data_IF_919240019202
#
_entry.id   IF_919240019202
#
_cell.length_a   1.000
_cell.length_b   1.000
_cell.length_c   1.000
_cell.angle_alpha   90.00
_cell.angle_beta   90.00
_cell.angle_gamma   90.00
#
_symmetry.space_group_name_H-M   'P 1'
#
loop_
_entity.id
_entity.type
_entity.pdbx_description
1 polymer ?
#
# COMPACT_ATOMS: atom_id res chain seq x y z
N UNK A 1 -13.20 68.52 -28.91
CA UNK A 1 -12.14 67.02 -28.84
C UNK A 1 -11.59 67.32 -26.97
N UNK A 2 -12.25 67.73 -26.11
CA UNK A 2 -11.84 68.53 -24.73
C UNK A 2 -12.88 67.96 -23.71
N UNK A 3 -14.56 68.33 -24.17
CA UNK A 3 -15.36 67.65 -23.23
C UNK A 3 -15.41 65.96 -22.91
N UNK A 4 -15.05 65.45 -24.16
CA UNK A 4 -15.25 63.59 -24.15
C UNK A 4 -13.78 62.95 -23.50
N UNK A 5 -12.61 64.14 -23.50
CA UNK A 5 -11.44 63.41 -22.96
C UNK A 5 -11.54 63.74 -21.43
N UNK A 6 -12.24 65.15 -20.56
CA UNK A 6 -12.74 65.13 -19.44
C UNK A 6 -13.42 64.25 -18.73
N UNK A 7 -14.54 64.24 -19.51
CA UNK A 7 -15.40 63.11 -19.54
C UNK A 7 -14.76 61.46 -19.10
N UNK A 8 -14.18 60.97 -20.04
CA UNK A 8 -13.48 59.73 -20.27
C UNK A 8 -12.41 59.72 -19.32
N UNK A 9 -11.86 60.76 -18.28
CA UNK A 9 -11.14 60.36 -17.44
C UNK A 9 -11.46 60.62 -16.03
N UNK A 10 -13.08 61.43 -15.76
CA UNK A 10 -13.77 61.18 -14.90
C UNK A 10 -14.37 59.81 -14.35
N UNK A 11 -14.64 59.06 -15.83
CA UNK A 11 -15.26 57.74 -15.35
C UNK A 11 -14.11 56.86 -15.51
N UNK A 12 -12.86 56.91 -16.21
CA UNK A 12 -11.78 56.16 -15.94
C UNK A 12 -11.42 56.50 -14.30
N UNK A 13 -11.57 57.56 -13.77
CA UNK A 13 -11.56 57.46 -12.57
C UNK A 13 -12.22 56.94 -11.21
N UNK A 14 -13.37 56.93 -11.31
CA UNK A 14 -14.63 56.58 -10.81
C UNK A 14 -14.47 55.06 -11.24
N UNK A 15 -14.10 54.87 -12.47
CA UNK A 15 -14.01 52.84 -12.71
C UNK A 15 -13.06 51.80 -11.65
N UNK A 16 -11.96 52.69 -11.47
CA UNK A 16 -10.95 52.13 -11.09
C UNK A 16 -10.64 52.71 -9.47
N UNK A 17 -11.73 53.45 -8.90
CA UNK A 17 -12.17 53.39 -7.29
C UNK A 17 -12.96 52.37 -6.89
N UNK A 18 -14.03 52.41 -7.87
CA UNK A 18 -15.06 51.13 -7.97
C UNK A 18 -14.24 49.48 -7.96
N UNK A 19 -13.44 49.46 -8.63
CA UNK A 19 -12.54 48.43 -8.95
C UNK A 19 -11.51 48.13 -7.70
N UNK A 20 -10.97 49.07 -7.19
CA UNK A 20 -10.35 48.73 -6.12
C UNK A 20 -10.98 48.46 -4.92
N UNK A 21 -12.35 49.59 -4.48
CA UNK A 21 -13.16 48.90 -3.43
C UNK A 21 -13.47 47.52 -3.80
N UNK A 22 -14.06 47.15 -4.76
CA UNK A 22 -14.29 45.71 -5.09
C UNK A 22 -13.30 44.67 -4.85
N UNK A 23 -11.95 44.77 -5.15
CA UNK A 23 -11.00 44.39 -4.71
C UNK A 23 -10.65 44.18 -3.08
N UNK A 24 -10.53 45.39 -2.61
CA UNK A 24 -10.72 45.53 -1.15
C UNK A 24 -11.47 44.58 -0.36
N UNK A 25 -12.88 44.65 -1.03
CA UNK A 25 -13.95 43.81 -0.39
C UNK A 25 -13.98 42.19 -0.74
N UNK A 26 -13.47 42.11 -1.67
CA UNK A 26 -12.83 40.12 -1.90
C UNK A 26 -11.86 40.15 -1.33
N UNK A 27 -10.92 40.67 -0.70
CA UNK A 27 -9.78 40.09 0.01
C UNK A 27 -9.97 39.96 1.23
N UNK A 28 -11.16 40.62 1.77
CA UNK A 28 -11.75 40.20 3.18
C UNK A 28 -12.48 38.99 3.48
N UNK A 29 -12.73 38.44 2.52
CA UNK A 29 -13.94 37.48 2.45
C UNK A 29 -12.68 35.65 2.40
N UNK A 30 -13.48 35.47 4.02
CA UNK A 30 -12.61 33.75 4.22
C UNK A 30 -12.62 32.92 2.75
N UNK A 31 -11.22 32.73 2.20
CA UNK A 31 -11.19 31.12 1.40
C UNK A 31 -12.11 30.68 0.97
N UNK A 32 -12.67 29.81 2.20
CA UNK A 32 -13.50 28.86 1.88
C UNK A 32 -15.34 29.28 1.51
N UNK A 33 -15.60 30.96 1.85
CA UNK A 33 -16.51 31.52 1.88
C UNK A 33 -16.67 31.71 0.31
N UNK A 34 -15.44 32.86 -0.63
CA UNK A 34 -15.25 32.48 -1.66
C UNK A 34 -15.39 31.19 -2.91
N UNK A 35 -14.63 29.91 -2.04
CA UNK A 35 -14.80 28.60 -2.63
C UNK A 35 -15.92 28.18 -2.70
N UNK A 36 -17.08 28.11 -1.50
CA UNK A 36 -18.43 28.17 -1.73
C UNK A 36 -19.56 28.74 -2.64
N UNK A 37 -18.92 30.15 -2.63
CA UNK A 37 -19.97 30.94 -3.41
C UNK A 37 -19.82 30.51 -4.53
N UNK A 38 -18.61 30.05 -5.73
CA UNK A 38 -18.66 30.39 -7.09
C UNK A 38 -19.36 28.83 -7.33
N UNK A 39 -18.74 27.31 -6.17
CA UNK A 39 -19.21 26.52 -6.30
C UNK A 39 -20.93 26.67 -6.66
N UNK A 40 -21.52 27.33 -5.67
CA UNK A 40 -22.57 28.23 -5.36
C UNK A 40 -23.51 28.23 -7.25
N UNK A 41 -22.76 29.41 -7.71
CA UNK A 41 -23.16 30.09 -8.61
C UNK A 41 -22.66 29.02 -9.63
N UNK A 42 -22.10 28.36 -10.02
CA UNK A 42 -21.47 27.58 -10.92
C UNK A 42 -23.46 26.43 -11.06
N UNK A 43 -23.21 26.02 -9.63
CA UNK A 43 -24.91 25.07 -9.63
C UNK A 43 -25.89 25.92 -9.98
N UNK A 44 -26.24 27.16 -9.38
CA UNK A 44 -27.10 27.98 -9.89
C UNK A 44 -27.29 28.00 -11.17
N UNK A 45 -26.36 28.30 -12.21
CA UNK A 45 -26.52 28.69 -13.53
C UNK A 45 -26.44 27.60 -14.21
N UNK A 46 -26.10 25.97 -13.95
CA UNK A 46 -26.66 24.85 -14.35
C UNK A 46 -27.62 24.69 -14.45
N UNK A 47 -28.65 24.79 -13.41
CA UNK A 47 -29.91 24.47 -12.76
C UNK A 47 -30.46 25.68 -13.72
N UNK A 48 -30.62 26.81 -13.47
CA UNK A 48 -30.89 27.52 -14.92
C UNK A 48 -30.81 27.48 -15.74
N UNK A 49 -29.80 27.14 -16.74
CA UNK A 49 -29.80 26.79 -17.55
C UNK A 49 -30.56 25.63 -18.57
N UNK A 50 -30.46 24.26 -17.50
CA UNK A 50 -31.53 23.67 -17.56
C UNK A 50 -33.12 23.68 -17.60
N UNK A 51 -33.43 24.44 -16.39
CA UNK A 51 -34.86 25.31 -16.72
C UNK A 51 -34.97 25.97 -18.20
N UNK A 52 -33.99 26.80 -18.32
CA UNK A 52 -34.33 28.41 -19.52
C UNK A 52 -34.88 27.08 -20.47
N UNK A 53 -33.92 25.54 -21.06
CA UNK A 53 -34.38 24.82 -21.88
C UNK A 53 -35.72 24.69 -21.97
N UNK A 54 -36.30 24.00 -20.75
CA UNK A 54 -37.66 23.74 -20.41
C UNK A 54 -38.88 24.90 -20.71
N UNK A 55 -38.05 26.14 -20.39
CA UNK A 55 -39.06 27.46 -20.73
C UNK A 55 -38.97 27.86 -21.99
N UNK A 56 -37.91 27.66 -22.99
CA UNK A 56 -38.25 28.54 -24.67
C UNK A 56 -39.06 28.19 -25.40
N UNK A 57 -39.85 27.10 -24.88
CA UNK A 57 -41.56 26.74 -25.67
C UNK A 57 -42.55 27.90 -25.65
N UNK A 58 -42.71 28.53 -25.19
CA UNK A 58 -43.11 29.97 -24.61
C UNK A 58 -43.41 30.98 -25.33
N UNK A 59 -44.08 31.03 -26.65
CA UNK A 59 -43.73 32.16 -27.57
C UNK A 59 -43.76 33.71 -26.41
N UNK A 60 -43.18 34.81 -27.32
CA UNK A 60 -42.47 36.12 -26.93
C UNK A 60 -42.00 36.40 -25.82
N UNK A 61 -42.40 35.47 -24.79
CA UNK A 61 -41.54 35.93 -23.31
C UNK A 61 -40.44 35.06 -23.30
N UNK A 62 -39.82 33.77 -24.12
CA UNK A 62 -38.80 32.89 -23.74
C UNK A 62 -37.14 33.55 -23.77
N UNK A 63 -37.50 34.75 -24.47
CA UNK A 63 -35.73 35.06 -24.94
C UNK A 63 -35.25 35.65 -23.29
N UNK A 64 -36.13 36.30 -22.64
CA UNK A 64 -35.41 37.04 -21.40
C UNK A 64 -35.82 36.60 -20.21
N UNK A 65 -36.64 35.68 -20.12
CA UNK A 65 -36.93 34.68 -19.13
C UNK A 65 -35.63 33.77 -18.83
N UNK A 66 -34.82 33.21 -19.67
CA UNK A 66 -34.01 32.56 -19.25
C UNK A 66 -32.49 33.60 -17.95
N UNK A 67 -32.08 35.10 -18.97
CA UNK A 67 -31.54 35.84 -18.10
C UNK A 67 -32.07 35.90 -16.99
N UNK A 68 -33.01 36.64 -16.54
CA UNK A 68 -33.48 36.99 -15.47
C UNK A 68 -33.51 35.64 -14.59
N UNK A 69 -34.03 35.01 -15.43
CA UNK A 69 -34.03 33.35 -14.16
C UNK A 69 -32.21 32.76 -13.82
N UNK A 70 -31.49 32.83 -14.80
CA UNK A 70 -30.01 33.06 -14.20
C UNK A 70 -29.52 34.24 -13.33
N UNK A 71 -29.91 35.41 -13.62
CA UNK A 71 -29.96 35.77 -12.56
C UNK A 71 -29.91 35.94 -11.29
N UNK A 72 -31.49 35.22 -10.74
CA UNK A 72 -32.20 34.84 -9.74
C UNK A 72 -31.54 33.90 -9.22
N UNK A 73 -30.96 32.42 -10.06
CA UNK A 73 -30.62 31.31 -9.01
C UNK A 73 -29.25 31.42 -9.41
N UNK A 74 -28.57 31.92 -9.78
CA UNK A 74 -27.31 32.60 -9.47
C UNK A 74 -27.12 32.98 -8.21
N UNK A 75 -28.02 34.08 -7.80
CA UNK A 75 -27.81 34.69 -6.34
C UNK A 75 -28.66 33.55 -5.28
N UNK A 76 -28.91 33.06 -5.68
CA UNK A 76 -29.73 31.98 -4.65
C UNK A 76 -28.37 31.30 -4.72
N UNK A 77 -28.25 30.63 -5.55
CA UNK A 77 -26.58 29.26 -5.39
C UNK A 77 -25.75 30.03 -4.79
N UNK A 78 -25.26 31.43 -4.90
CA UNK A 78 -24.26 31.64 -4.19
C UNK A 78 -24.67 31.98 -2.25
N UNK A 79 -25.44 32.78 -2.15
CA UNK A 79 -26.27 32.58 -0.92
C UNK A 79 -26.38 31.16 -0.12
N UNK A 80 -27.00 29.96 -0.65
CA UNK A 80 -27.11 28.78 -0.30
C UNK A 80 -25.44 28.52 -0.34
N UNK A 81 -24.67 28.44 -1.17
CA UNK A 81 -23.44 27.90 -1.23
C UNK A 81 -22.40 28.79 0.13
N UNK A 82 -22.51 29.61 0.35
CA UNK A 82 -22.30 30.44 1.62
C UNK A 82 -22.74 29.60 3.21
N UNK A 83 -24.10 29.81 3.12
CA UNK A 83 -24.94 29.41 4.48
C UNK A 83 -24.92 28.28 4.49
N UNK A 84 -24.12 27.12 3.52
CA UNK A 84 -23.91 25.52 3.71
C UNK A 84 -22.91 25.07 2.98
N UNK A 85 -21.93 25.94 3.45
CA UNK A 85 -20.62 25.38 3.23
C UNK A 85 -20.12 24.43 4.02
N UNK A 86 -20.36 24.27 5.55
CA UNK A 86 -19.77 23.63 5.48
C UNK A 86 -20.44 22.15 5.82
N UNK A 87 -21.43 21.91 5.22
CA UNK A 87 -22.02 20.59 4.59
C UNK A 87 -21.63 19.82 3.37
N UNK A 88 -21.14 21.39 2.37
CA UNK A 88 -20.34 20.98 1.29
C UNK A 88 -19.24 20.60 1.60
N UNK A 89 -18.16 21.34 2.04
CA UNK A 89 -16.88 20.27 2.55
C UNK A 89 -16.87 19.37 2.68
N UNK A 90 -17.93 19.15 3.91
CA UNK A 90 -17.98 17.79 4.53
C UNK A 90 -18.43 16.41 3.51
N UNK A 91 -19.51 16.92 2.44
CA UNK A 91 -19.94 15.84 1.76
C UNK A 91 -18.50 15.44 0.80
N UNK A 92 -17.83 16.67 0.46
CA UNK A 92 -16.95 16.13 -0.50
C UNK A 92 -15.86 15.62 0.47
N UNK A 93 -15.19 15.71 1.71
CA UNK A 93 -14.61 14.46 2.50
C UNK A 93 -14.87 13.32 2.43
N UNK A 94 -16.18 13.35 2.67
CA UNK A 94 -16.79 11.69 2.40
C UNK A 94 -16.74 11.12 1.46
N UNK A 95 -16.94 12.16 -0.31
CA UNK A 95 -16.22 11.48 -1.46
C UNK A 95 -14.78 11.44 -1.86
N UNK A 96 -13.72 11.97 -1.11
CA UNK A 96 -12.48 11.56 -0.95
C UNK A 96 -12.41 10.44 -0.11
N UNK A 97 -13.01 10.38 1.24
CA UNK A 97 -12.89 8.96 1.94
C UNK A 97 -13.33 7.99 0.69
N UNK A 98 -14.53 7.56 0.38
CA UNK A 98 -14.95 7.03 -0.45
C UNK A 98 -14.06 6.40 -1.57
N UNK A 99 -13.62 7.17 -2.55
CA UNK A 99 -12.11 7.25 -3.22
C UNK A 99 -11.09 6.75 -2.68
N UNK A 100 -10.68 7.31 -1.19
CA UNK A 100 -9.77 6.10 -0.52
C UNK A 100 -9.99 4.70 -0.15
N UNK A 101 -11.24 4.62 0.21
CA UNK A 101 -11.66 3.00 0.55
C UNK A 101 -11.65 2.29 -0.73
N UNK A 102 -11.64 3.23 -2.31
CA UNK A 102 -12.06 2.06 -3.59
C UNK A 102 -10.23 2.23 -3.67
N UNK A 103 -9.73 3.23 -3.49
CA UNK A 103 -7.78 3.12 -3.50
C UNK A 103 -7.37 1.99 -2.54
N UNK A 104 -7.84 1.46 -1.41
CA UNK A 104 -7.44 0.56 -0.32
C UNK A 104 -7.88 -1.11 -0.69
N UNK A 105 -9.13 -1.19 -1.76
CA UNK A 105 -8.83 -2.49 -2.50
C UNK A 105 -7.81 -3.25 -3.34
N UNK A 106 -7.47 -1.86 -3.92
CA UNK A 106 -5.89 -1.79 -4.53
C UNK A 106 -4.76 -2.13 -3.52
N UNK A 107 -4.87 -1.67 -2.68
CA UNK A 107 -3.63 -2.06 -1.68
C UNK A 107 -3.98 -3.66 -1.80
N UNK A 108 -3.48 -4.50 -2.51
CA UNK A 108 -2.44 -5.82 -2.17
C UNK A 108 -2.59 -5.53 -1.37
N UNK A 109 -2.78 -6.38 0.19
CA UNK A 109 -1.48 -6.61 1.05
C UNK A 109 -0.73 -7.28 0.93
N UNK A 110 0.51 -6.06 0.34
CA UNK A 110 1.99 -6.79 -0.52
C UNK A 110 2.27 -7.77 0.55
N UNK A 111 2.09 -9.01 0.29
CA UNK A 111 2.61 -9.99 0.75
C UNK A 111 4.28 -9.88 0.27
N UNK A 112 4.94 -9.69 0.72
CA UNK A 112 6.38 -9.93 0.04
C UNK A 112 6.62 -11.38 0.05
N UNK A 113 7.63 -11.21 -1.03
CA UNK A 113 7.77 -12.85 -1.45
C UNK A 113 8.97 -13.40 -0.24
N UNK A 114 9.14 -14.42 -0.16
CA UNK A 114 9.82 -15.20 0.81
C UNK A 114 10.80 -15.87 0.17
N UNK A 115 12.03 -16.19 0.00
CA UNK A 115 13.23 -16.55 -0.26
C UNK A 115 13.62 -17.92 0.71
N UNK A 116 13.92 -19.11 -0.28
CA UNK A 116 14.25 -20.22 0.57
C UNK A 116 15.88 -20.46 0.65
N UNK A 117 15.95 -20.94 1.47
CA UNK A 117 17.70 -21.33 1.64
C UNK A 117 17.97 -22.83 2.00
N UNK A 118 18.98 -22.97 1.60
CA UNK A 118 19.39 -24.47 1.28
C UNK A 118 18.85 -25.04 2.98
N UNK A 119 19.53 -24.83 4.05
CA UNK A 119 19.39 -25.17 5.31
C UNK A 119 18.21 -25.70 5.92
N UNK A 120 16.96 -24.68 5.38
CA UNK A 120 15.24 -24.99 5.47
C UNK A 120 14.65 -26.09 4.54
N UNK A 121 15.39 -26.31 3.04
CA UNK A 121 14.70 -27.47 3.00
C UNK A 121 15.48 -28.32 2.69
N UNK A 122 16.91 -28.48 3.67
CA UNK A 122 17.36 -29.76 4.11
C UNK A 122 16.42 -30.69 5.35
N UNK A 123 16.53 -29.51 6.15
CA UNK A 123 15.12 -29.67 7.31
C UNK A 123 14.31 -30.38 7.06
N UNK A 124 13.59 -29.53 6.06
CA UNK A 124 12.20 -30.31 5.55
C UNK A 124 11.01 -29.68 6.26
N UNK A 125 10.59 -29.29 7.36
CA UNK A 125 9.65 -28.62 7.96
C UNK A 125 8.90 -28.12 7.39
N UNK A 126 9.47 -27.27 6.48
CA UNK A 126 9.11 -25.95 5.36
C UNK A 126 7.81 -26.56 4.46
N UNK A 127 7.85 -27.75 4.23
CA UNK A 127 6.76 -28.58 3.21
C UNK A 127 5.46 -28.87 4.39
N UNK A 128 5.69 -29.39 5.65
CA UNK A 128 4.33 -29.35 6.57
C UNK A 128 4.10 -27.63 6.89
N UNK A 129 4.30 -26.51 6.96
CA UNK A 129 4.41 -25.83 6.99
C UNK A 129 3.34 -25.16 5.45
N UNK A 130 3.99 -25.28 4.38
CA UNK A 130 3.50 -25.18 3.26
C UNK A 130 2.38 -26.01 2.90
N UNK A 131 1.95 -27.04 3.54
CA UNK A 131 0.63 -27.74 3.34
C UNK A 131 -0.44 -27.12 4.70
N UNK A 132 0.06 -26.95 5.56
CA UNK A 132 -0.93 -26.20 6.10
C UNK A 132 -1.49 -24.95 5.65
N UNK A 133 -0.67 -24.21 5.14
CA UNK A 133 -1.24 -22.71 4.11
C UNK A 133 -0.70 -22.26 4.95
N UNK A 134 -0.11 -21.77 6.20
CA UNK A 134 0.17 -20.98 7.08
C UNK A 134 1.09 -20.05 6.68
N UNK A 135 1.86 -20.76 5.75
CA UNK A 135 2.82 -19.57 4.87
C UNK A 135 2.12 -18.99 3.71
N UNK A 136 2.01 -17.41 3.71
CA UNK A 136 1.77 -16.73 2.40
C UNK A 136 2.37 -16.30 1.35
N UNK A 137 1.90 -15.72 0.45
CA UNK A 137 2.85 -14.76 -1.01
C UNK A 137 3.54 -16.06 -1.93
N UNK A 138 4.44 -15.66 -2.31
CA UNK A 138 5.55 -16.49 -3.68
C UNK A 138 6.79 -16.55 -2.91
N UNK A 139 6.55 -17.54 -2.75
CA UNK A 139 7.73 -18.83 -2.47
C UNK A 139 8.80 -18.53 -3.38
N UNK A 140 10.20 -17.99 -3.39
CA UNK A 140 11.14 -17.79 -4.78
C UNK A 140 11.62 -18.63 -4.10
N UNK A 141 12.51 -19.67 -5.25
CA UNK A 141 14.08 -20.46 -5.04
C UNK A 141 14.88 -20.04 -6.01
N UNK A 142 16.11 -19.62 -5.23
CA UNK A 142 17.05 -18.78 -6.23
C UNK A 142 18.32 -20.21 -7.15
N UNK A 143 18.40 -20.15 -8.44
CA UNK A 143 19.13 -21.10 -8.73
C UNK A 143 20.25 -21.46 -8.50
N UNK A 144 21.28 -20.31 -7.53
CA UNK A 144 22.23 -20.76 -6.50
C UNK A 144 21.80 -22.06 -5.68
N UNK A 145 20.87 -21.51 -5.16
CA UNK A 145 20.22 -22.61 -4.28
C UNK A 145 20.16 -23.76 -4.38
N UNK A 146 19.31 -23.88 -5.46
CA UNK A 146 19.32 -25.14 -6.34
C UNK A 146 20.59 -25.74 -6.57
N UNK A 147 21.55 -24.90 -7.10
CA UNK A 147 23.16 -25.66 -7.63
C UNK A 147 24.19 -26.22 -6.11
N UNK A 148 23.70 -25.57 -5.18
CA UNK A 148 23.79 -25.56 -3.93
C UNK A 148 23.18 -27.47 -3.45
N UNK A 149 22.52 -27.16 -3.43
CA UNK A 149 21.42 -28.85 -3.15
C UNK A 149 22.28 -29.75 -3.98
N UNK A 150 22.21 -29.29 -5.43
CA UNK A 150 22.85 -30.65 -6.33
C UNK A 150 24.16 -30.61 -5.72
N UNK A 151 25.15 -29.90 -5.65
CA UNK A 151 26.65 -30.10 -5.18
C UNK A 151 27.03 -30.89 -3.76
N UNK A 152 25.57 -30.57 -2.88
CA UNK A 152 25.26 -31.36 -1.80
C UNK A 152 25.18 -32.78 -1.87
N UNK A 153 24.34 -33.03 -2.91
CA UNK A 153 23.71 -34.12 -3.24
C UNK A 153 24.50 -34.85 -4.30
N UNK A 154 25.46 -34.36 -5.14
CA UNK A 154 26.29 -35.17 -5.52
C UNK A 154 27.62 -35.49 -4.81
N UNK A 155 27.53 -35.05 -3.55
CA UNK A 155 29.17 -35.35 -2.81
C UNK A 155 29.38 -36.83 -2.20
N UNK A 156 30.46 -37.01 -2.19
CA UNK A 156 31.46 -38.15 -1.76
C UNK A 156 30.56 -38.35 -0.50
N UNK A 157 30.51 -37.89 0.37
CA UNK A 157 30.22 -38.24 1.46
C UNK A 157 28.49 -38.56 1.62
N UNK A 158 28.44 -39.91 1.75
CA UNK A 158 26.54 -40.27 1.75
C UNK A 158 25.79 -39.94 2.65
N UNK A 159 26.01 -39.12 4.01
CA UNK A 159 25.32 -38.63 4.62
C UNK A 159 24.52 -37.36 3.99
N UNK A 160 25.81 -36.84 3.34
CA UNK A 160 25.87 -35.03 2.69
C UNK A 160 24.75 -35.54 1.51
N UNK A 161 24.87 -36.88 0.74
CA UNK A 161 24.65 -37.10 -0.59
C UNK A 161 23.09 -37.10 -0.41
N UNK A 162 22.92 -38.40 0.98
CA UNK A 162 21.45 -38.35 1.36
C UNK A 162 20.47 -37.52 1.25
N UNK A 163 20.93 -36.15 2.32
CA UNK A 163 20.40 -35.28 2.86
C UNK A 163 20.13 -34.34 1.67
N UNK A 164 21.28 -34.07 0.53
CA UNK A 164 20.76 -33.01 -0.64
C UNK A 164 20.03 -33.85 -1.59
N UNK A 165 19.75 -34.82 -1.90
CA UNK A 165 18.61 -35.52 -2.29
C UNK A 165 17.58 -35.91 -1.59
N UNK A 166 17.01 -35.70 -0.25
CA UNK A 166 15.79 -35.38 -0.08
C UNK A 166 15.81 -34.19 -0.09
N UNK A 167 16.47 -33.11 -0.07
CA UNK A 167 16.11 -31.82 -0.06
C UNK A 167 15.66 -31.41 -1.69
N UNK A 168 16.06 -31.92 -2.57
CA UNK A 168 15.60 -32.34 -3.78
C UNK A 168 14.15 -32.69 -3.94
N UNK A 169 14.01 -33.35 -3.49
CA UNK A 169 12.27 -34.68 -3.16
C UNK A 169 11.60 -33.49 -2.95
N UNK A 170 12.10 -32.99 -1.49
CA UNK A 170 11.17 -31.88 -0.71
C UNK A 170 10.98 -30.51 -1.31
N UNK A 171 11.44 -29.86 -2.55
CA UNK A 171 11.13 -29.35 -3.08
C UNK A 171 10.37 -29.48 -4.08
N UNK A 172 10.57 -30.21 -4.93
CA UNK A 172 9.35 -31.12 -5.82
C UNK A 172 8.56 -31.11 -5.33
N UNK A 173 7.82 -31.99 -3.90
CA UNK A 173 6.78 -31.77 -3.14
C UNK A 173 6.32 -30.51 -3.35
N UNK A 174 7.08 -29.43 -2.51
CA UNK A 174 6.49 -28.26 -2.43
C UNK A 174 5.88 -27.64 -3.91
N UNK A 175 7.31 -27.65 -5.11
CA UNK A 175 6.47 -27.30 -6.30
C UNK A 175 5.23 -27.83 -6.88
N UNK A 176 4.76 -28.83 -6.74
CA UNK A 176 3.53 -29.68 -6.95
C UNK A 176 2.61 -29.02 -6.13
N UNK A 177 2.67 -28.97 -4.77
CA UNK A 177 1.51 -28.48 -3.43
C UNK A 177 1.42 -26.52 -3.79
N UNK A 178 2.15 -25.70 -4.58
CA UNK A 178 2.18 -25.08 -4.53
C UNK A 178 2.13 -24.17 -5.87
N UNK A 179 1.90 -25.03 -7.15
CA UNK A 179 2.01 -24.66 -8.21
C UNK A 179 2.05 -22.92 -8.86
N UNK A 180 1.22 -22.22 -8.41
CA UNK A 180 1.02 -20.89 -8.88
C UNK A 180 1.58 -20.18 -7.78
N UNK A 181 2.08 -20.49 -6.67
CA UNK A 181 2.69 -19.10 -5.66
C UNK A 181 4.32 -19.65 -5.27
N UNK A 182 5.26 -20.58 -6.07
CA UNK A 182 6.51 -20.84 -6.69
C UNK A 182 7.32 -20.18 -7.70
N UNK A 183 8.61 -19.47 -7.53
CA UNK A 183 9.15 -18.53 -8.59
C UNK A 183 10.79 -19.32 -8.27
N UNK A 184 10.74 -19.95 -9.94
CA UNK A 184 12.57 -20.24 -9.62
C UNK A 184 13.16 -18.88 -10.12
N UNK A 185 14.12 -18.12 -9.98
CA UNK A 185 14.78 -17.22 -10.27
C UNK A 185 15.86 -17.88 -10.57
N UNK A 186 16.06 -17.60 -11.79
CA UNK A 186 17.59 -17.68 -12.36
C UNK A 186 19.18 -16.34 -12.43
N UNK A 187 19.00 -15.67 -11.33
CA UNK A 187 19.69 -14.57 -11.12
C UNK A 187 21.19 -14.92 -10.30
N UNK A 188 22.37 -15.10 -10.75
CA UNK A 188 23.20 -15.44 -10.18
C UNK A 188 24.13 -14.26 -10.09
N UNK A 189 24.66 -13.81 -9.09
CA UNK A 189 25.98 -13.14 -8.98
C UNK A 189 27.23 -13.10 -9.13
N UNK A 190 28.38 -12.48 -9.64
CA UNK A 190 29.31 -12.92 -9.71
C UNK A 190 30.12 -12.89 -8.32
N UNK A 191 29.92 -11.95 -7.47
CA UNK A 191 30.31 -11.48 -6.14
C UNK A 191 28.79 -10.84 -5.62
N UNK A 192 28.93 -11.33 -4.19
CA UNK A 192 29.71 -12.18 -3.49
C UNK A 192 29.77 -13.62 -3.78
N UNK A 193 30.38 -14.86 -3.71
CA UNK A 193 30.78 -15.82 -4.38
C UNK A 193 29.99 -16.74 -3.41
N UNK A 194 29.80 -16.12 -2.09
CA UNK A 194 29.19 -17.16 -0.78
C UNK A 194 27.33 -17.48 -1.27
N UNK A 195 26.88 -18.12 -0.95
CA UNK A 195 25.46 -18.36 -1.24
C UNK A 195 24.51 -17.48 -0.27
N UNK A 196 24.91 -17.51 1.07
CA UNK A 196 24.36 -16.58 2.05
C UNK A 196 24.64 -15.03 1.65
N UNK A 197 25.47 -14.77 1.50
CA UNK A 197 25.18 -13.21 0.79
C UNK A 197 24.85 -12.83 -0.20
N UNK A 198 24.86 -13.81 -1.61
CA UNK A 198 23.65 -13.71 -2.72
C UNK A 198 22.50 -14.01 -2.35
N UNK A 199 22.06 -14.66 -1.38
CA UNK A 199 20.42 -14.86 -0.54
C UNK A 199 20.14 -13.15 -0.18
N UNK A 200 21.17 -12.80 0.65
CA UNK A 200 21.27 -11.18 0.98
C UNK A 200 20.76 -10.53 0.27
N UNK A 201 21.69 -10.42 -1.05
CA UNK A 201 21.61 -9.45 -1.88
C UNK A 201 20.23 -9.19 -2.60
N UNK A 202 19.84 -10.90 -2.70
CA UNK A 202 18.70 -10.96 -3.91
C UNK A 202 17.14 -10.79 -3.19
N UNK A 203 16.98 -10.87 -1.64
CA UNK A 203 16.47 -10.51 -0.81
C UNK A 203 15.95 -8.89 -0.83
N UNK A 204 17.49 -8.25 -0.41
CA UNK A 204 17.31 -6.67 -0.41
C UNK A 204 16.69 -6.18 -1.85
N UNK A 205 17.04 -7.16 -2.81
CA UNK A 205 16.82 -6.41 -4.62
C UNK A 205 15.20 -6.23 -4.43
N UNK A 206 14.55 -7.58 -3.81
CA UNK A 206 13.19 -7.87 -4.35
C UNK A 206 12.24 -7.71 -3.34
N UNK A 207 12.51 -7.21 -2.28
CA UNK A 207 12.32 -7.08 -0.90
C UNK A 207 11.37 -7.76 -0.08
N UNK A 208 12.46 -9.37 0.05
CA UNK A 208 11.79 -10.42 0.30
C UNK A 208 12.32 -10.59 1.45
N UNK A 209 11.23 -11.50 2.30
CA UNK A 209 11.79 -11.92 3.91
C UNK A 209 12.86 -13.17 3.23
N UNK A 210 13.44 -13.58 4.09
CA UNK A 210 14.64 -14.68 4.18
C UNK A 210 13.55 -15.71 5.03
N UNK A 211 13.53 -16.90 4.86
CA UNK A 211 13.02 -18.10 5.35
C UNK A 211 14.70 -19.14 5.65
N UNK A 212 14.93 -19.04 6.64
CA UNK A 212 16.47 -19.88 7.01
C UNK A 212 16.26 -20.42 8.06
N UNK A 213 17.04 -21.62 8.36
CA UNK A 213 17.21 -22.43 9.71
C UNK A 213 18.51 -22.44 10.36
N UNK A 214 19.53 -21.40 9.49
CA UNK A 214 21.00 -20.95 10.13
C UNK A 214 20.67 -19.89 10.89
N UNK A 215 21.42 -19.88 12.04
CA UNK A 215 21.61 -18.42 13.00
C UNK A 215 22.54 -17.67 12.72
N UNK A 216 23.35 -17.59 11.42
CA UNK A 216 24.39 -16.89 11.30
C UNK A 216 23.80 -16.06 10.11
N UNK A 217 22.64 -16.86 8.95
CA UNK A 217 22.40 -16.37 8.14
C UNK A 217 21.01 -15.05 8.53
N UNK A 218 20.50 -15.46 9.80
CA UNK A 218 19.34 -14.88 10.10
C UNK A 218 20.08 -13.83 11.24
N UNK A 219 20.99 -13.67 11.72
CA UNK A 219 21.63 -12.44 12.32
C UNK A 219 22.30 -11.51 11.25
N UNK A 220 22.66 -11.87 10.15
CA UNK A 220 23.34 -10.98 9.38
C UNK A 220 21.93 -10.18 8.18
N UNK A 221 21.46 -11.37 8.35
CA UNK A 221 20.50 -10.42 7.89
C UNK A 221 19.49 -9.54 8.52
N UNK A 222 19.18 -9.75 9.42
CA UNK A 222 18.68 -8.69 10.57
C UNK A 222 19.36 -7.50 10.61
N UNK A 223 20.43 -7.70 10.96
CA UNK A 223 21.47 -6.74 10.51
C UNK A 223 21.81 -5.44 9.12
N UNK A 224 20.85 -6.54 8.32
CA UNK A 224 21.26 -5.44 7.31
C UNK A 224 19.20 -4.76 6.75
N UNK A 225 18.75 -5.38 7.87
CA UNK A 225 17.05 -4.42 7.48
C UNK A 225 16.02 -5.59 7.15
N UNK A 226 16.61 -7.02 6.88
CA UNK A 226 15.82 -7.93 6.32
C UNK A 226 14.68 -8.53 7.16
N UNK A 227 13.76 -8.79 6.87
CA UNK A 227 12.73 -9.84 8.14
C UNK A 227 13.79 -11.45 7.43
N UNK A 228 13.55 -11.86 8.33
CA UNK A 228 13.44 -13.29 8.71
C UNK A 228 12.67 -13.91 9.33
N UNK A 229 12.11 -15.45 8.47
CA UNK A 229 11.17 -15.88 8.86
C UNK A 229 12.21 -17.76 9.37
N UNK A 230 12.52 -18.07 10.58
CA UNK A 230 13.46 -18.44 11.09
C UNK A 230 12.07 -19.64 11.67
N UNK A 231 12.32 -20.89 11.42
CA UNK A 231 11.48 -22.52 11.42
C UNK A 231 11.62 -22.79 12.93
N UNK A 232 12.82 -22.96 13.67
CA UNK A 232 13.42 -22.96 14.91
C UNK A 232 12.31 -22.18 15.82
N UNK A 233 12.57 -20.93 15.30
CA UNK A 233 12.17 -19.65 16.27
C UNK A 233 10.41 -20.10 15.90
N UNK A 234 9.75 -19.89 15.17
CA UNK A 234 8.30 -21.06 14.89
C UNK A 234 8.42 -21.73 15.91
N UNK A 235 9.18 -23.20 15.43
CA UNK A 235 8.98 -24.07 16.29
C UNK A 235 8.94 -24.01 17.83
N UNK A 236 9.62 -23.31 18.63
CA UNK A 236 9.86 -22.88 19.72
C UNK A 236 8.39 -22.16 19.86
N UNK A 237 7.82 -21.16 19.17
CA UNK A 237 6.68 -20.59 19.67
C UNK A 237 5.36 -21.43 19.82
N UNK A 238 5.56 -22.38 19.14
CA UNK A 238 4.54 -23.13 18.74
C UNK A 238 4.25 -24.35 20.26
N UNK A 239 5.55 -23.95 21.21
CA UNK A 239 5.96 -25.06 22.56
C UNK A 239 4.38 -24.72 23.00
N UNK A 240 3.92 -26.29 23.82
CA UNK A 240 2.49 -25.85 24.60
C UNK A 240 3.07 -24.49 25.70
N UNK A 241 2.50 -23.72 26.44
CA UNK A 241 2.65 -23.15 27.63
C UNK A 241 2.07 -24.09 28.33
N UNK A 242 2.79 -24.29 29.46
CA UNK A 242 2.44 -25.36 30.60
C UNK A 242 2.05 -24.33 31.53
N UNK A 243 0.42 -24.89 32.46
CA UNK A 243 0.16 -24.15 33.62
C UNK A 243 0.37 -24.79 35.01
N UNK A 244 0.72 -23.72 36.51
CA UNK A 244 0.91 -24.13 37.55
C UNK A 244 0.03 -25.28 37.89
N UNK A 245 0.31 -26.56 37.78
CA UNK A 245 -0.89 -27.90 38.68
C UNK A 245 -0.89 -28.80 37.25
N UNK A 246 -0.08 -28.39 36.34
CA UNK A 246 -0.06 -29.17 35.05
C UNK A 246 1.29 -30.43 35.48
N UNK A 247 1.23 -31.86 35.90
CA UNK A 247 2.42 -32.62 35.66
C UNK A 247 3.28 -33.03 34.99
N UNK A 248 4.28 -33.12 34.66
CA UNK A 248 5.20 -33.06 33.50
C UNK A 248 6.02 -34.01 33.28
N UNK A 249 6.79 -34.70 32.52
CA UNK A 249 7.34 -35.53 32.70
C UNK A 249 8.75 -35.29 31.81
N UNK A 250 9.66 -35.33 32.76
CA UNK A 250 11.18 -35.38 32.56
C UNK A 250 11.98 -35.95 32.65
N UNK A 251 12.61 -36.41 31.86
CA UNK A 251 14.36 -37.34 31.93
C UNK A 251 15.33 -36.45 31.89
N UNK A 252 16.43 -37.27 33.38
CA UNK A 252 17.38 -36.14 33.49
C UNK A 252 18.41 -37.33 32.00
N UNK A 253 19.08 -36.15 31.68
CA UNK A 253 20.12 -36.28 30.48
C UNK A 253 21.26 -36.80 31.21
N UNK A 254 21.93 -35.23 31.77
CA UNK A 254 22.96 -35.83 32.88
C UNK A 254 23.08 -35.11 34.48
N UNK A 255 23.43 -36.04 35.16
CA UNK A 255 23.71 -35.60 36.65
C UNK A 255 24.72 -34.11 36.67
N UNK A 256 24.20 -33.14 37.60
CA UNK A 256 25.01 -32.03 38.32
C UNK A 256 26.52 -32.08 38.14
N UNK A 257 26.88 -31.32 37.94
CA UNK A 257 28.32 -31.21 38.31
C UNK A 257 29.05 -30.77 39.92
N UNK A 258 27.84 -30.30 40.53
CA UNK A 258 28.04 -29.80 41.81
C UNK A 258 27.09 -30.78 42.68
N UNK A 259 27.74 -30.98 43.93
CA UNK A 259 27.04 -31.65 44.85
C UNK A 259 25.52 -31.77 45.36
N UNK A 260 25.13 -30.97 44.97
CA UNK A 260 23.59 -30.37 45.09
C UNK A 260 23.05 -30.32 44.03
N UNK A 261 23.18 -30.26 42.72
CA UNK A 261 22.72 -30.94 41.27
C UNK A 261 22.45 -32.18 41.10
#
# INVERSE_FOLDING_TARGET
GTVGFLFSFLFNTKIQCLFSEIICHLQKIPAQNFAAATIGLIIGLIIANLLAYSLSFIPIIGSYLPIILSVILGALGINIGINKKDEIFNFFGYFRNINKVRRKENSKHFVHPKILDTSVIIDGRILDICQTEFLEGELIIPRFVLSELQHIADSSDSLKRNRGRRGLDILNKITKIRKNKIKIVGKDYNEPKEVDAKIIRLAKEIKAKIITNDYNLNKVAQLEGIPVLNINDLSNALKAVILPGEEMNTQIIKEGKEPEQ
#
